data_IF_167089021277
#
_entry.id   IF_167089021277
#
_cell.length_a   1.000
_cell.length_b   1.000
_cell.length_c   1.000
_cell.angle_alpha   90.00
_cell.angle_beta   90.00
_cell.angle_gamma   90.00
#
_symmetry.space_group_name_H-M   'P 1'
#
loop_
_entity.id
_entity.type
_entity.pdbx_description
1 polymer ?
#
# COMPACT_ATOMS: atom_id res chain seq x y z
N UNK A 1 27.71 -14.60 -18.67
CA UNK A 1 26.70 -13.48 -18.52
C UNK A 1 25.58 -13.55 -18.11
N UNK A 2 24.86 -14.78 -18.01
CA UNK A 2 23.35 -14.51 -17.72
C UNK A 2 22.99 -14.87 -16.70
N UNK A 3 23.98 -15.31 -15.45
CA UNK A 3 23.71 -15.85 -14.19
C UNK A 3 23.18 -14.42 -13.14
N UNK A 4 24.48 -13.81 -13.28
CA UNK A 4 24.17 -12.19 -12.92
C UNK A 4 23.42 -11.46 -12.65
N UNK A 5 22.77 -11.33 -14.09
CA UNK A 5 21.79 -10.74 -14.84
C UNK A 5 20.31 -11.21 -13.44
N UNK A 6 20.48 -12.53 -13.44
CA UNK A 6 19.17 -13.03 -13.34
C UNK A 6 18.63 -12.71 -11.68
N UNK A 7 20.37 -12.74 -11.01
CA UNK A 7 20.37 -13.18 -9.06
C UNK A 7 19.97 -10.90 -9.07
N UNK A 8 20.44 -9.96 -10.48
CA UNK A 8 20.33 -8.43 -10.45
C UNK A 8 18.44 -8.47 -10.40
N UNK A 9 18.12 -8.93 -11.14
CA UNK A 9 16.50 -9.06 -11.73
C UNK A 9 15.76 -9.40 -10.51
N UNK A 10 16.13 -10.31 -9.52
CA UNK A 10 15.43 -10.84 -8.42
C UNK A 10 15.75 -10.30 -7.23
N UNK A 11 17.25 -9.88 -6.86
CA UNK A 11 16.79 -8.89 -5.95
C UNK A 11 16.29 -7.81 -5.62
N UNK A 12 16.30 -6.80 -7.28
CA UNK A 12 15.12 -5.71 -7.58
C UNK A 12 13.35 -6.00 -7.55
N UNK A 13 13.11 -7.23 -7.48
CA UNK A 13 11.82 -7.52 -7.79
C UNK A 13 11.38 -7.94 -5.99
N UNK A 14 12.35 -7.83 -5.11
CA UNK A 14 12.33 -7.99 -3.77
C UNK A 14 12.02 -6.96 -3.02
N UNK A 15 12.96 -5.98 -3.54
CA UNK A 15 13.16 -4.40 -3.17
C UNK A 15 11.77 -3.11 -2.79
N UNK A 16 10.78 -3.94 -3.80
CA UNK A 16 9.30 -3.18 -4.04
C UNK A 16 8.09 -4.26 -3.19
N UNK A 17 8.55 -4.90 -2.01
CA UNK A 17 7.63 -5.37 -1.07
C UNK A 17 8.00 -4.91 0.30
N UNK A 18 6.86 -5.34 0.73
CA UNK A 18 7.03 -4.48 2.63
C UNK A 18 8.24 -5.74 2.90
N UNK A 19 9.19 -4.71 3.79
CA UNK A 19 10.18 -5.96 5.04
C UNK A 19 9.90 -6.13 6.23
N UNK A 20 8.57 -5.45 6.86
CA UNK A 20 8.55 -5.45 8.34
C UNK A 20 9.55 -4.42 9.21
N UNK A 21 9.78 -3.06 8.49
CA UNK A 21 9.69 -1.95 9.30
C UNK A 21 8.66 -1.48 9.62
N UNK A 22 8.74 -1.28 10.84
CA UNK A 22 7.41 -0.71 11.58
C UNK A 22 7.79 0.52 12.51
N UNK A 23 6.51 1.16 12.99
CA UNK A 23 7.00 2.50 14.81
C UNK A 23 7.49 1.16 15.28
N UNK A 24 7.06 0.24 16.75
CA UNK A 24 8.25 -0.14 17.17
C UNK A 24 9.29 -0.49 16.89
N UNK A 25 9.71 -1.19 15.46
CA UNK A 25 11.07 -1.14 15.13
C UNK A 25 11.82 0.43 15.14
N UNK A 26 11.38 1.30 15.53
CA UNK A 26 11.56 2.97 15.20
C UNK A 26 11.77 3.11 16.64
N UNK A 27 10.41 2.71 17.71
CA UNK A 27 10.75 3.19 18.84
C UNK A 27 12.09 2.33 19.72
N UNK A 28 12.45 1.20 19.44
CA UNK A 28 13.43 0.06 20.01
C UNK A 28 14.84 0.98 19.58
N UNK A 29 15.04 1.66 18.44
CA UNK A 29 15.47 2.41 18.12
C UNK A 29 16.14 3.88 18.62
N UNK A 30 15.06 4.31 19.41
CA UNK A 30 15.53 5.89 19.79
C UNK A 30 16.59 6.09 20.55
N UNK A 31 17.25 5.28 21.40
CA UNK A 31 18.15 5.65 22.35
C UNK A 31 19.69 5.44 21.42
N UNK A 32 19.60 4.93 20.11
CA UNK A 32 20.46 4.65 19.31
C UNK A 32 20.02 5.84 18.58
N UNK A 33 19.59 6.55 17.92
CA UNK A 33 19.34 7.55 17.11
C UNK A 33 19.84 8.77 18.04
N UNK A 34 19.88 8.88 19.87
CA UNK A 34 19.84 9.78 20.41
C UNK A 34 21.48 10.00 20.91
N UNK A 35 21.95 8.86 20.72
CA UNK A 35 23.59 8.92 21.26
C UNK A 35 24.14 9.35 19.89
N UNK A 36 23.61 8.95 18.23
CA UNK A 36 24.41 9.68 17.00
C UNK A 36 24.15 10.75 16.70
N UNK A 37 23.06 11.57 17.92
CA UNK A 37 23.05 13.39 18.12
C UNK A 37 22.22 13.52 17.32
N UNK A 38 20.68 13.08 16.84
CA UNK A 38 19.40 12.82 15.81
C UNK A 38 18.93 13.26 16.67
N UNK A 39 18.41 14.77 16.62
CA UNK A 39 17.47 15.21 17.20
C UNK A 39 15.79 15.77 16.46
N UNK A 40 15.60 14.80 14.66
CA UNK A 40 14.44 15.13 14.30
C UNK A 40 14.40 13.90 13.45
N UNK A 41 13.70 13.18 13.33
CA UNK A 41 12.83 12.20 12.11
C UNK A 41 12.27 12.41 11.26
N UNK A 42 11.93 12.35 10.14
CA UNK A 42 11.53 11.94 9.41
C UNK A 42 10.85 10.75 8.52
N UNK A 43 9.97 10.43 8.92
CA UNK A 43 9.37 8.86 8.84
C UNK A 43 8.59 9.05 7.23
N UNK A 44 8.25 7.92 6.48
CA UNK A 44 7.62 7.60 5.67
C UNK A 44 6.12 8.17 5.95
N UNK A 45 4.99 8.74 4.93
CA UNK A 45 3.77 8.47 5.08
C UNK A 45 3.12 7.62 5.68
N UNK A 46 2.36 7.96 7.09
CA UNK A 46 1.78 6.89 7.96
C UNK A 46 0.41 6.30 7.74
N UNK A 47 0.17 7.03 7.09
CA UNK A 47 -1.35 7.26 6.37
C UNK A 47 -1.66 5.77 5.38
N UNK A 48 -3.23 5.52 5.73
CA UNK A 48 -3.58 3.96 5.24
C UNK A 48 -3.04 4.21 3.36
N UNK A 49 -2.25 2.84 2.79
CA UNK A 49 -1.74 2.99 1.64
C UNK A 49 -3.03 1.29 1.29
N UNK A 50 -2.73 1.46 -0.38
CA UNK A 50 -3.70 0.95 -0.85
C UNK A 50 -2.87 -0.83 -0.95
N UNK A 51 -3.73 -1.77 -0.81
CA UNK A 51 -3.50 -3.51 -0.77
C UNK A 51 -3.81 -3.60 -2.34
N UNK A 52 -2.52 -4.99 -2.41
CA UNK A 52 -2.23 -5.77 -2.91
C UNK A 52 -1.15 -5.67 -4.42
N UNK A 53 -1.73 -5.70 -5.06
CA UNK A 53 -0.62 -5.19 -6.31
C UNK A 53 -0.56 -4.13 -7.19
N UNK A 54 0.16 -3.40 -7.75
CA UNK A 54 0.56 -2.50 -9.24
C UNK A 54 1.81 -3.10 -9.78
N UNK A 55 2.21 -2.93 -11.00
CA UNK A 55 2.99 -3.76 -11.96
C UNK A 55 4.17 -1.91 -11.68
N UNK A 56 5.69 -2.65 -11.49
CA UNK A 56 6.85 -1.95 -10.92
C UNK A 56 7.36 -1.87 -12.36
N UNK A 57 8.35 -1.02 -12.03
CA UNK A 57 9.21 -0.62 -13.55
C UNK A 57 8.35 0.35 -14.49
N UNK A 58 8.99 0.40 -15.47
CA UNK A 58 7.70 1.17 -16.52
C UNK A 58 7.37 0.40 -17.52
N UNK A 59 7.31 -1.28 -17.64
CA UNK A 59 6.84 -2.04 -18.05
C UNK A 59 5.43 -2.74 -17.27
N UNK A 60 5.55 -2.84 -15.91
CA UNK A 60 5.14 -3.60 -15.05
C UNK A 60 5.52 -4.87 -15.01
N UNK A 61 6.91 -4.87 -14.74
CA UNK A 61 7.89 -6.29 -14.89
C UNK A 61 7.83 -6.92 -13.61
N UNK A 62 7.35 -6.22 -12.15
CA UNK A 62 7.26 -7.41 -11.05
C UNK A 62 6.44 -6.69 -10.08
N UNK A 63 5.66 -7.33 -9.00
CA UNK A 63 4.62 -6.73 -8.19
C UNK A 63 4.98 -5.51 -7.57
N UNK A 64 4.53 -4.62 -7.21
CA UNK A 64 4.70 -3.40 -6.45
C UNK A 64 4.01 -3.06 -5.56
N UNK A 65 4.24 -2.92 -4.35
CA UNK A 65 3.49 -2.61 -2.97
C UNK A 65 3.64 -1.40 -2.56
N UNK A 66 2.88 -0.59 -1.74
CA UNK A 66 2.78 0.61 -1.43
C UNK A 66 3.97 0.93 -0.03
N UNK A 67 4.83 0.11 0.43
CA UNK A 67 5.54 0.05 1.16
C UNK A 67 6.47 1.50 1.39
N UNK A 68 6.50 2.59 0.89
CA UNK A 68 7.04 3.43 0.48
C UNK A 68 6.21 4.92 1.10
N UNK A 69 5.27 4.88 1.18
CA UNK A 69 4.13 5.79 1.77
C UNK A 69 3.11 6.67 0.71
N UNK A 70 3.49 6.23 -0.59
CA UNK A 70 3.09 7.61 -1.83
C UNK A 70 2.35 7.14 -2.21
N UNK A 71 1.46 5.82 -1.98
CA UNK A 71 -0.09 5.58 -3.14
C UNK A 71 -0.93 5.49 -1.86
N UNK A 72 -1.17 6.68 -1.12
CA UNK A 72 -2.21 7.08 -0.51
C UNK A 72 -3.49 6.31 -0.09
N UNK A 73 -4.48 5.62 0.73
CA UNK A 73 -5.65 5.21 0.32
C UNK A 73 -6.49 5.86 0.95
N UNK A 74 -6.09 6.63 2.41
CA UNK A 74 -6.95 7.00 3.29
C UNK A 74 -6.49 7.92 4.71
N UNK A 75 -6.31 9.31 4.18
CA UNK A 75 -5.64 9.91 5.68
C UNK A 75 -5.83 10.34 6.36
N UNK A 76 -7.08 9.42 6.76
CA UNK A 76 -7.77 9.55 8.38
C UNK A 76 -6.83 8.36 8.91
N UNK A 77 -6.43 7.29 8.55
CA UNK A 77 -5.74 6.25 9.43
C UNK A 77 -4.80 5.77 9.01
N UNK A 78 -3.95 5.16 9.80
CA UNK A 78 -2.72 4.72 10.15
C UNK A 78 -2.80 3.76 9.46
N UNK A 79 -1.26 3.69 8.69
CA UNK A 79 -1.08 2.26 7.91
C UNK A 79 -0.92 0.83 8.97
N UNK A 80 -1.47 -0.06 8.56
CA UNK A 80 -1.67 -1.32 9.33
C UNK A 80 -0.42 -2.05 9.46
N UNK A 81 0.46 -1.60 8.04
CA UNK A 81 1.50 -2.58 7.91
C UNK A 81 2.80 -1.71 8.85
N UNK A 82 2.77 -0.59 9.55
CA UNK A 82 3.43 0.48 10.18
C UNK A 82 3.23 0.49 11.61
N UNK A 83 1.92 -0.02 12.07
CA UNK A 83 1.47 -0.34 12.87
C UNK A 83 0.02 0.16 13.99
N UNK A 84 -0.24 0.64 14.81
CA UNK A 84 -1.49 1.28 15.44
C UNK A 84 -1.17 2.59 16.18
N UNK A 85 -2.22 3.34 16.16
CA UNK A 85 -2.48 4.56 16.93
C UNK A 85 -1.80 4.89 18.19
N UNK A 86 -1.57 3.86 18.48
CA UNK A 86 -0.88 3.65 20.08
C UNK A 86 0.31 3.60 19.85
N UNK A 87 0.86 2.69 19.33
CA UNK A 87 2.40 2.75 18.44
C UNK A 87 2.65 4.11 18.42
N UNK A 88 2.23 4.85 17.02
CA UNK A 88 2.12 6.24 16.63
C UNK A 88 2.78 7.11 18.23
N UNK A 89 1.84 7.02 19.08
CA UNK A 89 1.66 7.99 20.16
C UNK A 89 2.87 7.84 20.80
N UNK A 90 3.47 6.33 21.35
CA UNK A 90 4.57 6.10 22.23
C UNK A 90 5.77 6.12 21.13
N UNK A 91 5.75 6.29 20.01
CA UNK A 91 7.02 6.78 19.27
C UNK A 91 7.09 8.37 19.52
N UNK A 92 5.98 8.77 19.06
CA UNK A 92 6.00 10.72 19.75
C UNK A 92 6.32 10.97 20.51
N UNK A 93 5.84 10.63 22.01
CA UNK A 93 6.38 10.82 23.26
C UNK A 93 7.49 10.65 23.54
N UNK A 94 7.82 9.21 22.84
CA UNK A 94 9.07 8.56 23.55
C UNK A 94 10.39 9.67 22.40
N UNK A 95 10.14 9.63 21.45
CA UNK A 95 11.25 11.08 20.61
C UNK A 95 11.02 12.36 21.54
N UNK A 96 9.94 12.66 21.82
CA UNK A 96 9.92 14.04 22.45
C UNK A 96 10.52 14.16 23.87
N UNK A 97 10.60 13.33 24.83
CA UNK A 97 11.33 13.11 25.65
C UNK A 97 12.97 12.66 25.20
N UNK A 98 13.22 12.62 24.27
CA UNK A 98 14.69 12.70 23.95
C UNK A 98 15.29 13.50 23.28
N UNK A 99 14.21 14.38 23.11
CA UNK A 99 14.50 15.68 22.35
C UNK A 99 14.85 15.76 20.92
N UNK A 100 13.71 14.19 20.28
CA UNK A 100 13.89 14.12 19.22
C UNK A 100 12.21 14.48 18.71
N UNK A 101 12.67 15.91 17.30
CA UNK A 101 11.17 15.85 16.94
C UNK A 101 10.68 14.62 15.67
N UNK A 102 9.75 14.61 15.45
CA UNK A 102 9.27 13.59 14.68
C UNK A 102 8.49 14.63 13.48
N UNK A 103 8.92 14.22 12.33
CA UNK A 103 8.69 14.76 10.80
C UNK A 103 7.62 13.86 10.10
N UNK A 104 6.12 13.99 9.76
CA UNK A 104 5.70 13.11 8.58
C UNK A 104 5.58 13.53 7.70
N UNK A 105 5.88 12.65 6.32
CA UNK A 105 5.51 12.88 4.78
C UNK A 105 4.23 13.07 5.05
N UNK A 106 3.74 13.85 4.02
CA UNK A 106 2.58 14.24 4.00
C UNK A 106 2.38 14.19 1.78
N UNK A 107 1.52 12.87 1.72
CA UNK A 107 1.40 12.97 -0.04
C UNK A 107 0.11 13.44 -0.06
N UNK A 108 -0.01 14.95 -0.75
CA UNK A 108 -1.21 15.29 -1.21
C UNK A 108 -1.64 15.47 -2.56
N UNK A 109 -0.82 15.20 -3.62
CA UNK A 109 -0.13 15.78 -5.05
C UNK A 109 -1.38 14.68 -5.56
N UNK A 110 -1.32 12.94 -5.06
CA UNK A 110 -2.60 12.18 -5.45
C UNK A 110 -2.50 10.89 -4.74
N UNK A 111 -3.77 10.30 -5.02
CA UNK A 111 -4.24 8.97 -3.99
C UNK A 111 -3.32 8.12 -4.57
N UNK A 112 -3.34 6.66 -4.10
CA UNK A 112 -2.99 5.57 -4.45
C UNK A 112 -3.58 5.05 -5.49
N UNK A 113 -2.85 4.10 -6.62
CA UNK A 113 -3.84 3.31 -7.59
C UNK A 113 -4.89 2.39 -7.50
N UNK A 114 -5.66 2.59 -8.31
CA UNK A 114 -7.03 1.34 -8.04
C UNK A 114 -6.07 -0.07 -7.97
N UNK A 115 -6.17 -0.90 -7.38
CA UNK A 115 -5.78 -2.29 -7.18
C UNK A 115 -7.11 -3.19 -7.02
N UNK A 116 -6.87 -4.16 -7.92
CA UNK A 116 -7.73 -5.38 -7.94
C UNK A 116 -7.94 -5.69 -6.30
N UNK A 117 -7.09 -5.72 -5.31
CA UNK A 117 -7.27 -6.52 -4.25
C UNK A 117 -8.47 -5.13 -3.26
N UNK A 118 -8.59 -3.97 -3.33
CA UNK A 118 -9.00 -3.27 -3.03
C UNK A 118 -10.52 -2.98 -4.14
N UNK A 119 -10.65 -3.20 -5.03
CA UNK A 119 -11.43 -3.01 -5.62
C UNK A 119 -12.76 -3.73 -5.26
N UNK A 120 -12.39 -5.39 -5.08
CA UNK A 120 -12.44 -6.63 -4.74
C UNK A 120 -13.59 -6.33 -3.18
N UNK A 121 -12.42 -5.97 -1.93
CA UNK A 121 -13.02 -5.27 -0.90
C UNK A 121 -13.54 -4.64 -0.52
N UNK A 122 -13.92 -3.27 -1.32
CA UNK A 122 -14.70 -2.31 -1.34
C UNK A 122 -15.44 -2.22 -1.99
N UNK A 123 -15.76 -3.04 -2.80
CA UNK A 123 -16.37 -2.78 -4.46
C UNK A 123 -16.84 -1.51 -5.07
N UNK A 124 -15.68 -1.22 -5.54
CA UNK A 124 -15.83 -0.23 -6.19
C UNK A 124 -14.72 -0.46 -7.64
N UNK A 125 -15.14 0.56 -8.56
CA UNK A 125 -14.70 0.03 -10.10
C UNK A 125 -15.78 -0.60 -10.63
N UNK A 126 -14.69 -1.27 -12.35
CA UNK A 126 -15.66 -1.81 -12.84
C UNK A 126 -15.34 -2.82 -13.79
N UNK A 127 -15.75 -3.82 -14.19
CA UNK A 127 -15.06 -4.73 -14.71
C UNK A 127 -15.55 -4.97 -16.22
N UNK A 128 -14.68 -5.29 -17.27
CA UNK A 128 -15.48 -5.68 -18.50
C UNK A 128 -15.84 -7.16 -18.39
N UNK A 129 -15.18 -7.93 -17.74
CA UNK A 129 -15.79 -9.19 -17.40
C UNK A 129 -16.75 -9.58 -16.52
N UNK A 130 -17.68 -10.63 -16.67
CA UNK A 130 -18.67 -10.90 -15.79
C UNK A 130 -19.07 -12.11 -15.71
N UNK A 131 -20.08 -12.45 -14.40
CA UNK A 131 -20.43 -14.13 -13.91
C UNK A 131 -19.05 -14.93 -14.02
N UNK A 132 -18.98 -15.81 -14.35
CA UNK A 132 -18.20 -17.06 -13.95
C UNK A 132 -16.53 -16.40 -14.75
N UNK A 133 -16.52 -15.73 -15.69
CA UNK A 133 -15.47 -15.42 -16.64
C UNK A 133 -14.34 -14.41 -15.39
N UNK A 134 -14.92 -13.74 -14.17
CA UNK A 134 -14.90 -13.30 -13.35
C UNK A 134 -13.47 -13.94 -12.27
N UNK A 135 -14.24 -15.05 -12.02
CA UNK A 135 -13.63 -16.07 -11.26
C UNK A 135 -12.36 -17.02 -11.84
N UNK A 136 -13.07 -17.34 -13.29
CA UNK A 136 -11.93 -17.59 -13.99
C UNK A 136 -10.59 -16.87 -14.24
N UNK A 137 -10.62 -15.54 -14.62
CA UNK A 137 -9.76 -15.00 -14.93
C UNK A 137 -9.11 -14.09 -13.73
N UNK A 138 -9.64 -13.62 -12.56
CA UNK A 138 -9.09 -12.90 -11.62
C UNK A 138 -9.47 -13.89 -10.32
N UNK A 139 -9.52 -15.09 -10.44
CA UNK A 139 -9.58 -16.05 -9.09
C UNK A 139 -10.85 -15.17 -8.15
N UNK A 140 -11.20 -16.07 -6.81
CA UNK A 140 -11.46 -15.75 -6.01
C UNK A 140 -11.32 -15.05 -5.07
N UNK A 141 -10.14 -14.60 -4.80
CA UNK A 141 -9.51 -13.71 -4.38
C UNK A 141 -8.26 -12.77 -5.13
N UNK A 142 -8.90 -11.78 -5.62
CA UNK A 142 -7.99 -11.10 -6.34
C UNK A 142 -6.95 -10.47 -6.50
N UNK A 143 -6.59 -10.32 -5.10
CA UNK A 143 -5.22 -10.07 -4.54
C UNK A 143 -3.78 -11.02 -4.89
N UNK A 144 -4.69 -12.18 -4.97
CA UNK A 144 -3.88 -13.46 -5.51
C UNK A 144 -3.48 -13.18 -7.14
N UNK A 145 -4.22 -12.58 -7.63
CA UNK A 145 -3.72 -12.25 -9.46
C UNK A 145 -2.75 -12.24 -9.83
N UNK A 146 -2.20 -13.17 -10.56
CA UNK A 146 -0.91 -13.05 -11.38
C UNK A 146 -0.75 -13.26 -13.00
N UNK A 147 0.17 -12.38 -13.19
CA UNK A 147 0.26 -12.41 -14.94
C UNK A 147 0.42 -13.53 -15.60
N UNK A 148 0.00 -14.00 -16.58
CA UNK A 148 0.06 -15.02 -17.23
C UNK A 148 1.26 -14.62 -18.51
N UNK A 149 1.60 -16.18 -18.94
CA UNK A 149 2.33 -15.92 -20.08
C UNK A 149 2.22 -14.99 -20.98
N UNK A 150 3.45 -13.89 -21.39
CA UNK A 150 3.11 -12.86 -21.71
C UNK A 150 2.14 -11.69 -21.34
N UNK A 151 1.96 -11.91 -20.41
CA UNK A 151 0.97 -10.52 -19.45
C UNK A 151 2.22 -9.94 -18.25
N UNK A 152 1.97 -8.61 -17.96
CA UNK A 152 2.90 -7.95 -17.06
C UNK A 152 1.85 -7.73 -15.59
N UNK A 153 2.26 -7.41 -14.57
CA UNK A 153 1.69 -6.68 -13.72
C UNK A 153 0.67 -5.80 -13.72
N UNK A 154 0.87 -4.57 -15.43
CA UNK A 154 0.03 -3.57 -15.77
C UNK A 154 -1.34 -4.33 -16.34
N UNK A 155 -1.23 -5.58 -16.37
CA UNK A 155 -2.39 -6.29 -17.33
C UNK A 155 -3.93 -6.59 -16.88
N UNK A 156 -3.24 -6.36 -15.38
CA UNK A 156 -5.07 -6.45 -15.09
C UNK A 156 -5.81 -4.91 -15.27
N UNK A 157 -5.08 -4.31 -15.57
CA UNK A 157 -5.82 -2.75 -16.37
C UNK A 157 -7.13 -3.51 -17.05
N UNK A 158 -6.11 -4.10 -18.39
CA UNK A 158 -6.74 -5.02 -18.96
C UNK A 158 -8.36 -5.52 -19.07
N UNK A 159 -8.66 -6.02 -17.76
CA UNK A 159 -10.25 -6.43 -17.13
C UNK A 159 -11.10 -5.25 -17.10
N UNK A 160 -10.48 -3.99 -16.49
CA UNK A 160 -10.91 -2.90 -15.93
C UNK A 160 -11.36 -1.75 -16.97
N UNK A 161 -13.11 -1.83 -16.33
CA UNK A 161 -13.70 -0.87 -17.31
C UNK A 161 -13.60 0.92 -16.38
N UNK A 162 -12.55 1.41 -16.92
CA UNK A 162 -12.19 2.89 -16.53
C UNK A 162 -13.40 3.94 -16.83
N UNK A 163 -14.13 3.40 -18.46
CA UNK A 163 -15.23 4.58 -18.52
C UNK A 163 -16.57 4.03 -17.56
N UNK A 164 -17.03 3.69 -16.65
CA UNK A 164 -17.97 3.13 -16.40
C UNK A 164 -18.01 4.29 -14.61
N UNK A 165 -18.51 5.77 -14.95
CA UNK A 165 -18.88 6.66 -14.46
C UNK A 165 -19.26 5.70 -12.35
N UNK A 166 -20.03 5.39 -12.82
CA UNK A 166 -21.13 4.75 -11.52
C UNK A 166 -19.94 3.68 -10.56
N UNK A 167 -19.52 2.65 -11.68
CA UNK A 167 -18.45 2.41 -10.49
C UNK A 167 -17.26 2.91 -10.14
N UNK A 168 -17.39 4.21 -10.51
CA UNK A 168 -15.53 4.97 -9.87
C UNK A 168 -15.91 5.73 -9.31
N UNK A 169 -17.49 6.41 -9.09
CA UNK A 169 -17.84 7.27 -8.24
C UNK A 169 -17.54 6.95 -6.48
N UNK A 170 -17.66 5.12 -6.37
CA UNK A 170 -17.13 5.13 -4.97
C UNK A 170 -15.81 4.74 -4.17
N UNK A 171 -14.79 4.87 -5.15
CA UNK A 171 -13.03 4.93 -5.26
C UNK A 171 -13.14 5.80 -4.50
N UNK A 172 -13.06 7.52 -5.13
CA UNK A 172 -12.62 8.92 -5.03
C UNK A 172 -13.93 9.68 -5.54
N UNK A 173 -14.80 10.69 -4.39
CA UNK A 173 -15.97 11.09 -4.89
C UNK A 173 -16.86 11.13 -3.55
N UNK A 174 -18.15 12.08 -3.69
CA UNK A 174 -19.07 12.31 -2.52
C UNK A 174 -19.40 10.97 -2.47
N UNK A 175 -19.29 9.60 -3.14
CA UNK A 175 -19.88 8.82 -2.62
C UNK A 175 -19.21 7.57 -1.75
N UNK A 176 -18.05 8.19 -1.83
CA UNK A 176 -17.27 7.24 -1.04
C UNK A 176 -17.17 7.05 0.52
N UNK A 177 -18.00 5.88 1.12
CA UNK A 177 -18.52 5.64 1.88
C UNK A 177 -17.61 6.31 3.08
N UNK A 178 -17.65 7.37 4.15
CA UNK A 178 -16.83 8.11 4.93
C UNK A 178 -16.19 6.69 5.98
N UNK A 179 -16.61 5.89 6.05
CA UNK A 179 -17.11 4.12 7.05
C UNK A 179 -16.46 3.26 6.94
N UNK A 180 -16.08 3.45 5.31
CA UNK A 180 -15.30 2.11 4.45
C UNK A 180 -14.01 1.62 5.53
N UNK A 181 -13.37 2.63 5.98
CA UNK A 181 -12.44 1.61 6.57
C UNK A 181 -12.53 2.02 8.50
N UNK A 182 -13.69 2.65 9.14
CA UNK A 182 -13.90 2.11 10.30
C UNK A 182 -14.37 0.49 10.40
N UNK A 183 -15.07 0.30 9.56
CA UNK A 183 -15.36 -1.72 9.60
C UNK A 183 -14.04 -2.91 10.01
N UNK A 184 -13.50 -2.33 9.87
CA UNK A 184 -11.98 -3.16 9.92
C UNK A 184 -11.86 -3.17 11.23
N UNK A 185 -12.28 -2.79 12.47
CA UNK A 185 -11.79 -3.17 13.71
C UNK A 185 -12.93 -4.24 13.92
N UNK A 186 -13.29 -4.59 13.61
CA UNK A 186 -15.07 -5.33 14.12
C UNK A 186 -14.90 -7.05 13.51
N UNK A 187 -13.89 -7.43 12.68
CA UNK A 187 -14.06 -8.77 12.12
C UNK A 187 -12.40 -9.13 12.75
N UNK A 188 -11.71 -8.84 13.72
CA UNK A 188 -10.54 -9.42 14.26
C UNK A 188 -10.39 -9.48 15.90
N UNK A 189 -11.35 -9.40 16.42
CA UNK A 189 -11.67 -9.82 17.54
C UNK A 189 -12.50 -10.97 17.84
#
# INVERSE_FOLDING_TARGET
MTRVTNVIKTVWRKLALFHGGDLRGLINKLDYLQQLGVNALWISAPFEQIHGWVGGGTKGDFPHYAYHGYYTQDWTNLDANMGNEADLRTLVDSAHQRGIRILFDVVMNHTGYATLADMQEYQFGALYLSGDEVKKTLGERWSDWKPAAGQTWHSFNDYINFSDKTGWDKWWGKKLDPYRYRRLRQSWI
#
